data_IF_047566959381
#
_entry.id   IF_047566959381
#
_cell.length_a   1.000
_cell.length_b   1.000
_cell.length_c   1.000
_cell.angle_alpha   90.00
_cell.angle_beta   90.00
_cell.angle_gamma   90.00
#
_symmetry.space_group_name_H-M   'P 1'
#
loop_
_entity.id
_entity.type
_entity.pdbx_description
1 polymer ?
#
# COMPACT_ATOMS: atom_id res chain seq x y z
N UNK A 1 -30.75 -25.60 28.76
CA UNK A 1 -29.72 -25.58 27.37
C UNK A 1 -30.73 -24.10 26.94
N UNK A 2 -29.63 -22.93 26.73
CA UNK A 2 -30.02 -22.50 26.08
C UNK A 2 -28.83 -21.46 25.64
N UNK A 3 -28.16 -21.56 24.05
CA UNK A 3 -27.39 -21.11 22.72
C UNK A 3 -26.55 -19.34 23.76
N UNK A 4 -25.65 -20.02 23.94
CA UNK A 4 -24.41 -18.68 23.93
C UNK A 4 -24.42 -18.24 22.43
N UNK A 5 -24.67 -16.84 22.73
CA UNK A 5 -24.42 -15.88 21.63
C UNK A 5 -22.90 -15.62 21.21
N UNK A 6 -22.40 -15.86 20.52
CA UNK A 6 -21.22 -15.90 20.21
C UNK A 6 -20.85 -14.16 19.70
N UNK A 7 -20.79 -13.21 20.17
CA UNK A 7 -20.54 -12.03 20.20
C UNK A 7 -19.31 -11.94 19.16
N UNK A 8 -19.26 -12.06 17.85
CA UNK A 8 -18.00 -12.02 16.92
C UNK A 8 -17.52 -10.42 16.88
N UNK A 9 -16.54 -9.93 17.76
CA UNK A 9 -15.85 -8.78 17.76
C UNK A 9 -14.94 -8.96 16.70
N UNK A 10 -15.93 -8.02 15.66
CA UNK A 10 -15.05 -7.55 14.14
C UNK A 10 -14.44 -6.49 14.38
N UNK A 11 -12.92 -6.76 14.91
CA UNK A 11 -11.84 -5.85 15.36
C UNK A 11 -11.46 -5.62 13.88
N UNK A 12 -12.15 -4.30 13.52
CA UNK A 12 -11.58 -3.57 12.16
C UNK A 12 -10.28 -3.33 12.33
N UNK A 13 -8.92 -4.26 12.34
CA UNK A 13 -7.94 -2.97 12.13
C UNK A 13 -7.60 -2.32 11.43
N UNK A 14 -8.31 -1.04 10.96
CA UNK A 14 -8.36 0.23 10.48
C UNK A 14 -6.91 0.50 10.87
N UNK A 15 -5.97 0.53 9.91
CA UNK A 15 -4.53 0.57 10.42
C UNK A 15 -4.71 2.30 10.07
N UNK A 16 -4.70 2.83 11.29
CA UNK A 16 -4.37 4.15 10.62
C UNK A 16 -3.54 4.84 10.46
N UNK A 17 -3.49 5.13 8.99
CA UNK A 17 -2.80 5.70 8.08
C UNK A 17 -2.30 6.63 8.63
N UNK A 18 -1.25 7.07 10.20
CA UNK A 18 -0.95 8.22 10.19
C UNK A 18 -0.01 9.17 9.78
N UNK A 19 -0.55 9.05 8.04
CA UNK A 19 0.61 10.52 8.03
C UNK A 19 -0.36 11.66 7.89
N UNK A 20 0.55 12.95 7.79
CA UNK A 20 0.06 14.40 7.86
C UNK A 20 0.55 14.99 6.88
N UNK A 21 0.53 16.27 6.90
CA UNK A 21 1.33 17.09 5.60
C UNK A 21 2.83 17.20 6.26
N UNK A 22 3.40 17.18 4.40
CA UNK A 22 4.56 17.32 4.35
C UNK A 22 5.37 18.50 4.85
N UNK A 23 6.25 18.04 5.59
CA UNK A 23 6.61 19.17 6.57
C UNK A 23 7.90 19.64 5.62
N UNK A 24 8.93 18.84 5.65
CA UNK A 24 10.51 19.23 4.95
C UNK A 24 10.78 18.29 3.71
N UNK A 25 11.62 18.38 2.52
CA UNK A 25 12.01 17.39 1.76
C UNK A 25 13.63 17.75 1.84
N UNK A 26 13.93 16.63 1.70
CA UNK A 26 15.51 16.75 1.45
C UNK A 26 15.88 16.07 0.18
N UNK A 27 17.20 16.19 -0.74
CA UNK A 27 17.58 15.32 -1.19
C UNK A 27 18.92 14.71 -0.75
N UNK A 28 19.05 13.33 -0.91
CA UNK A 28 20.25 12.78 -0.93
C UNK A 28 20.62 11.83 -1.72
N UNK A 29 21.76 11.63 -2.72
CA UNK A 29 22.32 11.33 -3.38
C UNK A 29 21.22 11.03 -4.61
N UNK A 30 20.64 9.87 -5.35
CA UNK A 30 19.80 9.23 -5.97
C UNK A 30 18.35 9.73 -5.09
N UNK A 31 18.06 9.74 -4.21
CA UNK A 31 16.58 9.69 -3.23
C UNK A 31 16.73 11.23 -2.82
N UNK A 32 15.08 11.32 -2.79
CA UNK A 32 14.42 12.06 -2.53
C UNK A 32 13.57 11.97 -1.09
N UNK A 33 13.84 12.34 0.15
CA UNK A 33 13.40 12.42 1.47
C UNK A 33 12.06 13.32 1.73
N UNK A 34 11.34 12.41 2.55
CA UNK A 34 10.14 13.42 2.43
C UNK A 34 9.36 13.15 3.82
N UNK A 35 9.75 14.11 4.90
CA UNK A 35 9.32 14.21 5.95
C UNK A 35 8.04 14.75 6.43
N UNK A 36 7.13 13.95 6.81
CA UNK A 36 5.28 14.34 6.76
C UNK A 36 5.00 14.64 8.36
N UNK A 37 4.41 15.55 8.56
CA UNK A 37 3.83 14.93 10.80
C UNK A 37 3.13 13.84 10.56
N UNK A 38 3.59 13.09 11.62
CA UNK A 38 3.06 11.68 11.77
C UNK A 38 1.24 12.68 12.54
N UNK A 39 0.02 11.95 12.55
CA UNK A 39 -0.83 12.68 12.76
C UNK A 39 -1.52 11.45 13.73
N UNK A 40 -0.74 10.26 13.48
CA UNK A 40 -1.50 9.64 14.72
C UNK A 40 -0.45 9.97 16.35
N UNK A 41 0.85 10.38 16.16
CA UNK A 41 1.39 10.69 17.58
C UNK A 41 1.51 11.93 17.79
N UNK A 42 0.69 12.58 18.85
CA UNK A 42 0.37 13.51 19.23
C UNK A 42 1.61 14.46 19.47
N UNK A 43 1.92 15.59 18.26
CA UNK A 43 2.88 16.76 18.55
C UNK A 43 4.38 16.44 19.12
N UNK A 44 4.91 15.40 19.74
CA UNK A 44 6.29 14.89 20.31
C UNK A 44 7.17 14.11 19.26
N UNK A 45 6.11 13.56 18.42
CA UNK A 45 6.41 12.50 17.59
C UNK A 45 7.48 12.50 16.37
N UNK A 46 8.67 11.97 16.02
CA UNK A 46 9.55 12.75 14.93
C UNK A 46 8.97 12.57 13.95
N UNK A 47 8.98 13.32 12.50
CA UNK A 47 8.08 13.31 11.56
C UNK A 47 8.43 12.11 10.81
N UNK A 48 7.74 11.18 10.47
CA UNK A 48 7.18 10.04 9.26
C UNK A 48 8.54 10.18 8.17
N UNK A 49 9.62 9.74 8.03
CA UNK A 49 10.29 9.83 6.73
C UNK A 49 9.82 8.43 6.11
N UNK A 50 9.85 9.35 4.56
CA UNK A 50 9.37 8.50 3.51
C UNK A 50 10.72 8.81 2.46
N UNK A 51 11.26 7.72 1.69
CA UNK A 51 12.33 7.71 0.72
C UNK A 51 11.41 7.25 -0.91
N UNK A 52 11.89 8.40 -1.83
CA UNK A 52 11.32 8.14 -3.07
C UNK A 52 12.44 8.58 -3.81
N UNK A 53 11.84 7.88 -5.29
CA UNK A 53 13.02 8.62 -6.53
C UNK A 53 13.66 10.16 -6.66
N UNK A 54 14.45 9.92 -7.08
CA UNK A 54 14.77 11.61 -7.05
C UNK A 54 13.75 12.18 -8.25
N UNK A 55 13.19 11.30 -9.81
CA UNK A 55 12.27 12.11 -10.42
C UNK A 55 11.08 11.82 -9.83
N UNK A 56 10.86 11.61 -8.80
CA UNK A 56 9.42 11.32 -8.09
C UNK A 56 9.67 12.80 -7.08
N UNK A 57 8.17 13.33 -7.47
CA UNK A 57 7.69 14.55 -6.23
C UNK A 57 7.15 13.51 -4.82
N UNK A 58 7.77 14.62 -3.76
CA UNK A 58 6.85 14.46 -2.59
C UNK A 58 5.61 14.42 -2.75
N UNK A 59 4.82 13.64 -2.34
CA UNK A 59 3.36 13.83 -2.27
C UNK A 59 3.03 15.04 -1.46
N UNK A 60 1.66 15.91 -1.62
CA UNK A 60 1.80 16.61 -0.46
C UNK A 60 1.23 16.46 1.23
N UNK A 61 0.42 15.14 1.02
CA UNK A 61 -0.08 14.32 2.25
C UNK A 61 0.51 13.10 2.30
N UNK A 62 1.14 12.37 3.41
CA UNK A 62 0.54 11.11 3.43
C UNK A 62 -0.45 10.22 3.95
N UNK A 63 -0.35 9.04 3.76
CA UNK A 63 -0.29 8.50 2.37
C UNK A 63 -1.05 9.35 1.16
N UNK A 64 -0.15 9.56 0.27
CA UNK A 64 -0.61 10.33 -0.99
C UNK A 64 -1.47 9.38 -1.40
N UNK A 65 -2.23 10.02 -2.68
CA UNK A 65 -3.36 9.71 -3.47
C UNK A 65 -2.72 8.43 -4.26
N UNK A 66 -3.27 7.23 -3.79
CA UNK A 66 -2.97 5.86 -4.54
C UNK A 66 -2.54 5.98 -5.41
N UNK A 67 -1.11 5.82 -5.97
CA UNK A 67 -0.70 6.55 -7.64
C UNK A 67 -1.16 5.42 -7.85
N UNK A 68 -1.89 5.47 -9.73
CA UNK A 68 -2.06 4.69 -10.36
C UNK A 68 -1.15 3.53 -10.46
N UNK A 69 -1.18 2.90 -10.37
CA UNK A 69 0.10 1.27 -10.03
C UNK A 69 0.02 0.82 -11.52
N UNK A 70 1.74 0.72 -11.94
CA UNK A 70 2.15 0.70 -13.16
C UNK A 70 1.29 -0.16 -13.76
N UNK A 71 0.93 -0.20 -14.66
CA UNK A 71 -0.70 -1.09 -15.44
C UNK A 71 0.28 -2.25 -16.04
N UNK A 72 1.70 -1.93 -16.40
CA UNK A 72 2.19 -2.89 -17.05
C UNK A 72 2.97 -3.52 -15.78
N UNK A 73 2.34 -4.89 -15.08
CA UNK A 73 3.34 -5.90 -13.87
C UNK A 73 4.33 -6.66 -15.08
N UNK A 74 5.60 -6.44 -14.48
CA UNK A 74 6.57 -7.10 -15.03
C UNK A 74 6.46 -8.77 -15.03
N UNK A 75 6.73 -9.47 -15.98
CA UNK A 75 6.19 -11.07 -16.12
C UNK A 75 6.87 -11.64 -15.24
N UNK A 76 8.32 -11.29 -14.92
CA UNK A 76 8.93 -11.53 -13.67
C UNK A 76 8.78 -11.42 -12.25
N UNK A 77 7.27 -10.75 -12.17
CA UNK A 77 7.32 -9.84 -10.74
C UNK A 77 6.73 -11.12 -10.10
N UNK A 78 6.94 -11.48 -8.67
CA UNK A 78 6.73 -12.22 -7.91
C UNK A 78 5.15 -12.04 -6.93
N UNK A 79 4.00 -12.96 -7.04
CA UNK A 79 2.84 -13.07 -6.41
C UNK A 79 3.47 -12.63 -4.98
N UNK A 80 3.50 -11.64 -3.99
CA UNK A 80 3.65 -11.89 -2.74
C UNK A 80 2.13 -11.84 -1.47
N UNK A 81 1.13 -11.33 -2.17
CA UNK A 81 0.04 -11.15 -1.76
C UNK A 81 -1.43 -11.04 -2.50
N UNK A 82 -2.54 -11.96 -2.25
CA UNK A 82 -3.38 -12.47 -2.55
C UNK A 82 -4.49 -11.49 -1.14
N UNK A 83 -5.33 -10.74 -1.23
CA UNK A 83 -6.48 -10.28 -0.85
C UNK A 83 -8.21 -10.63 -1.75
N UNK A 84 -8.84 -10.82 -1.05
CA UNK A 84 -10.33 -10.86 -1.51
C UNK A 84 -10.77 -9.88 -0.79
N UNK A 85 -11.92 -9.05 -1.63
CA UNK A 85 -12.74 -8.50 -0.85
C UNK A 85 -14.12 -7.83 -2.03
N UNK A 86 -15.26 -7.49 -1.73
CA UNK A 86 -16.43 -7.32 -2.27
C UNK A 86 -16.42 -8.04 -3.69
N UNK A 87 -15.69 -9.21 -3.81
CA UNK A 87 -16.67 -10.52 -4.88
C UNK A 87 -14.87 -9.80 -5.68
N UNK A 88 -14.18 -9.30 -5.54
CA UNK A 88 -12.67 -8.73 -6.67
C UNK A 88 -11.54 -9.21 -5.90
N UNK A 89 -10.64 -10.12 -6.40
CA UNK A 89 -9.28 -10.49 -5.99
C UNK A 89 -8.40 -9.50 -6.54
N UNK A 90 -7.72 -8.94 -5.39
CA UNK A 90 -6.50 -8.01 -5.39
C UNK A 90 -5.18 -8.70 -5.36
N UNK A 91 -4.21 -8.83 -6.27
CA UNK A 91 -3.05 -9.46 -6.37
C UNK A 91 -1.84 -8.63 -6.24
N UNK A 92 -1.39 -8.88 -5.50
CA UNK A 92 -0.29 -8.25 -5.24
C UNK A 92 1.39 -8.71 -5.59
N UNK A 93 2.07 -7.98 -7.04
CA UNK A 93 3.62 -8.62 -7.13
C UNK A 93 4.62 -7.86 -6.77
N UNK A 94 5.15 -8.20 -6.76
CA UNK A 94 6.76 -7.54 -6.26
C UNK A 94 7.74 -7.88 -7.43
N UNK A 95 8.58 -7.09 -7.71
CA UNK A 95 9.79 -7.38 -8.58
C UNK A 95 10.85 -5.95 -8.57
N UNK A 96 11.84 -6.44 -8.01
CA UNK A 96 13.42 -5.39 -7.94
C UNK A 96 12.72 -4.48 -6.74
N UNK A 97 11.97 -4.84 -5.41
CA UNK A 97 11.74 -3.87 -4.74
C UNK A 97 10.31 -3.31 -4.69
N UNK A 98 9.84 -3.12 -5.98
CA UNK A 98 8.70 -2.16 -6.71
C UNK A 98 7.22 -2.93 -6.61
N UNK A 99 6.37 -2.96 -5.55
CA UNK A 99 5.21 -3.21 -5.42
C UNK A 99 3.98 -2.76 -6.89
N UNK A 100 3.45 -3.83 -7.58
CA UNK A 100 2.44 -3.82 -8.35
C UNK A 100 0.81 -4.77 -8.00
N UNK A 101 -0.02 -3.84 -7.95
CA UNK A 101 -0.97 -5.36 -7.80
C UNK A 101 -2.27 -4.40 -9.05
N UNK A 102 -2.77 -6.07 -9.56
CA UNK A 102 -3.78 -5.90 -10.21
C UNK A 102 -5.28 -6.59 -9.65
N UNK A 103 -6.48 -6.24 -9.63
CA UNK A 103 -7.42 -6.41 -9.24
C UNK A 103 -7.94 -7.29 -10.58
N UNK A 104 -8.68 -8.63 -9.67
CA UNK A 104 -9.28 -9.43 -10.59
C UNK A 104 -10.67 -9.50 -10.58
N UNK A 105 -11.70 -9.67 -11.25
CA UNK A 105 -13.21 -10.16 -11.35
C UNK A 105 -13.36 -10.96 -10.44
N UNK A 106 -14.67 -11.38 -10.23
CA UNK A 106 -15.24 -12.47 -9.34
C UNK A 106 -14.42 -13.49 -9.34
N UNK A 107 -13.68 -14.22 -8.09
CA UNK A 107 -13.37 -15.50 -7.57
C UNK A 107 -11.69 -15.93 -8.71
N UNK A 108 -11.28 -15.43 -9.35
CA UNK A 108 -10.46 -15.41 -10.00
C UNK A 108 -8.88 -15.82 -8.89
N UNK A 109 -8.19 -16.48 -9.21
CA UNK A 109 -7.23 -16.76 -8.43
C UNK A 109 -5.84 -15.95 -9.04
N UNK A 110 -5.10 -15.59 -8.51
CA UNK A 110 -4.07 -14.75 -8.43
C UNK A 110 -2.93 -16.03 -9.75
N UNK A 111 -2.66 -15.60 -10.84
CA UNK A 111 -1.57 -16.15 -11.05
C UNK A 111 0.08 -16.03 -10.30
N UNK A 112 0.55 -17.06 -9.96
CA UNK A 112 2.01 -16.78 -9.65
C UNK A 112 3.34 -16.02 -10.28
N UNK A 113 2.82 -15.70 -11.35
CA UNK A 113 3.45 -14.73 -12.20
C UNK A 113 2.88 -14.01 -13.12
N UNK A 114 2.71 -12.69 -13.42
CA UNK A 114 1.49 -11.74 -13.79
C UNK A 114 2.06 -12.02 -15.44
N UNK A 115 1.51 -13.23 -15.90
CA UNK A 115 1.35 -13.91 -17.26
C UNK A 115 -0.28 -13.40 -17.48
N UNK A 116 -0.68 -11.91 -17.64
CA UNK A 116 -2.01 -11.81 -18.73
C UNK A 116 -1.83 -12.09 -19.72
N UNK A 117 -2.23 -13.23 -20.77
CA UNK A 117 -2.13 -13.33 -22.06
C UNK A 117 -3.09 -12.57 -22.48
N UNK A 118 -2.10 -11.40 -23.69
CA UNK A 118 -2.64 -10.92 -24.94
C UNK A 118 -4.39 -10.92 -24.90
#
# INVERSE_FOLDING_TARGET
MPVAFSLILVVMASGLQSGGPLIRESVRGLNRLCYYQDLAQSRRAPALLVQIGMAEPCPFQYPGPERPRPQNIPSLAQLKMQTRANGETTCTYEYMGVRYSRTLGAVANCPLTPHFGE
#
